data_IF_437616359272
#
_entry.id   IF_437616359272
#
_cell.length_a   1.000
_cell.length_b   1.000
_cell.length_c   1.000
_cell.angle_alpha   90.00
_cell.angle_beta   90.00
_cell.angle_gamma   90.00
#
_symmetry.space_group_name_H-M   'P 1'
#
loop_
_entity.id
_entity.type
_entity.pdbx_description
1 polymer ?
#
# COMPACT_ATOMS: atom_id res chain seq x y z
N UNK A 1 -9.68 0.75 -14.80
CA UNK A 1 -8.48 0.04 -15.08
C UNK A 1 -8.41 -0.94 -15.09
N UNK A 2 -8.21 -1.25 -16.64
CA UNK A 2 -8.56 -2.73 -16.96
C UNK A 2 -7.25 -3.41 -17.25
N UNK A 3 -6.60 -4.04 -16.60
CA UNK A 3 -5.30 -4.99 -16.40
C UNK A 3 -5.42 -6.35 -15.45
N UNK A 4 -5.43 -7.12 -15.93
CA UNK A 4 -4.41 -8.64 -15.12
C UNK A 4 -3.61 -8.75 -14.93
N UNK A 5 -3.12 -8.43 -13.55
CA UNK A 5 -1.19 -8.71 -13.03
C UNK A 5 -0.48 -9.88 -13.77
N UNK A 6 -1.64 -10.97 -14.04
CA UNK A 6 -0.81 -11.83 -14.63
C UNK A 6 -0.72 -12.02 -15.94
N UNK A 7 -1.49 -11.91 -16.70
CA UNK A 7 -1.05 -11.14 -18.36
C UNK A 7 0.29 -10.10 -17.91
N UNK A 8 0.20 -8.74 -17.28
CA UNK A 8 1.35 -8.19 -17.55
C UNK A 8 2.57 -9.13 -17.20
N UNK A 9 3.04 -9.81 -16.26
CA UNK A 9 3.94 -10.84 -15.48
C UNK A 9 4.62 -11.72 -16.42
N UNK A 10 2.81 -12.16 -17.33
CA UNK A 10 3.56 -12.91 -19.05
C UNK A 10 4.02 -12.35 -19.67
N UNK A 11 3.96 -10.70 -20.25
CA UNK A 11 4.03 -9.91 -21.28
C UNK A 11 5.76 -9.94 -21.13
N UNK A 12 6.12 -9.70 -19.55
CA UNK A 12 7.25 -9.54 -19.27
C UNK A 12 8.41 -10.45 -18.79
N UNK A 13 8.06 -11.65 -18.29
CA UNK A 13 8.47 -12.89 -18.00
C UNK A 13 10.46 -13.54 -18.39
N UNK A 14 10.46 -12.76 -19.64
CA UNK A 14 11.70 -13.03 -20.05
C UNK A 14 12.35 -11.80 -19.93
N UNK A 15 12.28 -11.13 -19.31
CA UNK A 15 12.84 -9.73 -18.77
C UNK A 15 14.07 -10.15 -17.95
N UNK A 16 15.20 -9.82 -17.95
CA UNK A 16 16.31 -10.05 -17.19
C UNK A 16 16.90 -8.89 -16.58
N UNK A 17 16.65 -7.20 -17.17
CA UNK A 17 17.05 -6.59 -16.63
C UNK A 17 16.81 -5.77 -15.33
N UNK A 18 15.77 -6.56 -14.67
CA UNK A 18 14.62 -6.09 -13.07
C UNK A 18 14.28 -5.17 -13.34
N UNK A 19 13.65 -4.60 -14.68
CA UNK A 19 12.74 -3.64 -15.33
C UNK A 19 11.31 -3.68 -14.47
N UNK A 20 11.15 -4.78 -14.36
CA UNK A 20 9.75 -5.66 -13.54
C UNK A 20 10.30 -6.85 -12.93
N UNK A 21 9.34 -6.54 -11.50
CA UNK A 21 9.79 -6.86 -10.20
C UNK A 21 8.59 -7.52 -9.49
N UNK A 22 8.26 -8.57 -9.03
CA UNK A 22 7.25 -9.02 -8.32
C UNK A 22 7.56 -8.86 -6.73
N UNK A 23 6.54 -8.66 -5.89
CA UNK A 23 6.80 -8.46 -4.42
C UNK A 23 6.18 -9.92 -4.19
N UNK A 24 7.23 -9.81 -2.73
CA UNK A 24 7.05 -11.58 -2.36
C UNK A 24 5.26 -12.13 -2.08
N UNK A 25 5.06 -12.77 -2.08
CA UNK A 25 3.43 -13.23 -1.52
C UNK A 25 3.16 -13.50 -0.56
N UNK A 26 3.78 -12.28 0.74
CA UNK A 26 3.09 -12.40 2.07
C UNK A 26 2.75 -10.93 2.19
N UNK A 27 1.63 -10.55 1.34
CA UNK A 27 0.87 -9.17 1.70
C UNK A 27 -0.80 -9.99 2.12
N UNK A 28 -1.22 -9.40 3.00
CA UNK A 28 -2.89 -9.30 3.26
C UNK A 28 -3.15 -8.18 2.42
N UNK A 29 -4.17 -8.53 2.22
CA UNK A 29 -5.53 -7.94 1.47
C UNK A 29 -6.37 -6.66 2.14
N UNK A 30 -6.40 -5.46 2.32
CA UNK A 30 -7.49 -4.66 2.83
C UNK A 30 -7.34 -3.72 1.81
N UNK A 31 -8.86 -2.82 2.43
CA UNK A 31 -9.59 -1.59 1.78
C UNK A 31 -10.68 -2.03 0.57
N UNK A 32 -10.82 -1.30 0.20
CA UNK A 32 -12.27 -1.61 -0.52
C UNK A 32 -11.99 -1.92 -1.87
N UNK A 33 -11.06 -1.97 -2.58
CA UNK A 33 -10.35 -1.48 -3.85
C UNK A 33 -9.65 -3.05 -3.61
N UNK A 34 -9.89 -3.79 -4.56
CA UNK A 34 -8.82 -5.47 -4.54
C UNK A 34 -8.09 -4.97 -5.39
N UNK A 35 -7.98 -3.96 -6.64
CA UNK A 35 -7.40 -4.06 -7.95
C UNK A 35 -7.13 -2.44 -7.88
N UNK A 36 -5.76 -2.19 -8.16
CA UNK A 36 -5.55 -0.67 -8.17
C UNK A 36 -4.15 -0.89 -8.63
N UNK A 37 -3.67 0.24 -9.31
CA UNK A 37 -2.24 0.48 -10.12
C UNK A 37 -2.08 2.04 -9.71
N UNK A 38 -0.94 2.69 -10.06
CA UNK A 38 -0.35 3.61 -10.09
C UNK A 38 1.18 4.23 -10.08
N UNK A 39 1.70 5.86 -10.15
CA UNK A 39 2.84 6.05 -9.89
C UNK A 39 3.31 5.99 -8.89
N UNK A 40 4.33 4.77 -8.53
CA UNK A 40 5.03 4.73 -7.02
C UNK A 40 5.58 5.90 -6.10
N UNK A 41 5.16 6.35 -5.06
CA UNK A 41 5.89 7.20 -4.44
C UNK A 41 6.42 6.30 -2.86
N UNK A 42 7.34 6.68 -2.47
CA UNK A 42 7.98 5.65 -1.36
C UNK A 42 8.28 6.70 0.04
N UNK A 43 8.14 6.19 1.26
CA UNK A 43 8.56 6.53 2.55
C UNK A 43 9.17 5.37 3.00
N UNK A 44 10.20 5.65 4.12
CA UNK A 44 11.20 4.76 4.77
C UNK A 44 10.85 5.32 6.23
N UNK A 45 10.07 4.46 7.08
CA UNK A 45 10.45 4.57 8.58
C UNK A 45 10.11 3.17 9.10
N UNK A 46 10.28 3.39 10.93
CA UNK A 46 10.85 2.00 11.52
C UNK A 46 9.94 2.29 12.84
N UNK A 47 8.89 2.00 12.84
CA UNK A 47 7.61 1.75 13.93
C UNK A 47 7.01 2.89 14.61
N UNK A 48 7.03 4.07 13.66
CA UNK A 48 7.12 5.77 13.53
C UNK A 48 6.05 5.90 12.12
N UNK A 49 4.79 6.26 12.36
CA UNK A 49 3.87 7.03 10.50
C UNK A 49 4.28 7.95 10.55
N UNK A 50 4.83 9.15 11.62
CA UNK A 50 4.92 10.49 11.23
C UNK A 50 5.51 10.75 9.60
N UNK A 51 6.06 9.87 8.68
CA UNK A 51 6.47 10.47 7.05
C UNK A 51 5.04 9.61 6.75
N UNK A 52 4.80 8.77 6.96
CA UNK A 52 3.06 8.01 6.67
C UNK A 52 2.30 9.48 6.23
N UNK A 53 2.25 9.85 7.69
CA UNK A 53 1.04 10.56 7.56
C UNK A 53 1.20 11.36 6.56
N UNK A 54 2.30 12.39 6.93
CA UNK A 54 2.87 13.55 5.84
C UNK A 54 2.30 13.74 5.12
N UNK A 55 2.70 11.96 3.81
CA UNK A 55 2.46 11.68 2.47
C UNK A 55 0.92 11.99 2.23
N UNK A 56 0.35 10.58 3.09
CA UNK A 56 -1.04 10.57 2.74
C UNK A 56 -1.90 12.21 2.91
N UNK A 57 -1.73 12.65 3.61
CA UNK A 57 -2.32 14.13 4.14
C UNK A 57 -1.99 15.34 2.68
N UNK A 58 -1.22 14.66 1.99
CA UNK A 58 -0.79 15.58 0.36
C UNK A 58 -1.56 15.03 -0.55
N UNK A 59 -1.50 15.68 -1.34
CA UNK A 59 -2.39 15.12 -2.60
C UNK A 59 -1.59 13.77 -3.37
N UNK A 60 -2.42 12.61 -3.56
CA UNK A 60 -1.67 11.44 -4.03
C UNK A 60 -1.85 11.90 -5.64
N UNK A 61 -2.81 12.34 -6.49
CA UNK A 61 -2.70 11.92 -7.99
C UNK A 61 -3.03 11.07 -8.72
N UNK A 62 -3.39 9.99 -7.77
CA UNK A 62 -3.70 8.13 -8.14
C UNK A 62 -2.44 7.63 -8.12
N UNK A 63 -1.78 8.08 -7.08
CA UNK A 63 -0.07 7.58 -6.36
C UNK A 63 -0.57 6.54 -6.11
N UNK A 64 0.18 5.18 -5.85
CA UNK A 64 0.70 4.63 -4.71
C UNK A 64 1.59 4.49 -3.70
N UNK A 65 1.32 4.86 -2.88
CA UNK A 65 2.21 4.91 -1.46
C UNK A 65 2.85 3.26 -1.47
N UNK A 66 3.76 2.94 -1.18
CA UNK A 66 4.83 1.98 -0.70
C UNK A 66 5.35 2.77 0.33
N UNK A 67 5.48 2.18 1.56
CA UNK A 67 6.20 1.95 3.04
C UNK A 67 6.76 1.46 3.26
N UNK A 68 8.11 1.68 3.12
CA UNK A 68 9.23 0.47 3.90
C UNK A 68 9.45 1.03 5.30
N UNK A 69 8.53 0.04 6.26
CA UNK A 69 8.45 -0.14 7.43
C UNK A 69 9.54 -1.32 8.36
N UNK A 70 10.71 -1.59 7.06
CA UNK A 70 11.20 -2.29 7.57
C UNK A 70 10.83 -3.81 8.53
N UNK A 71 9.82 -4.43 7.80
CA UNK A 71 9.07 -5.14 7.90
C UNK A 71 8.43 -5.80 9.65
N UNK A 72 8.83 -4.22 10.29
CA UNK A 72 8.14 -4.60 11.61
C UNK A 72 7.03 -5.20 11.90
N UNK A 73 6.57 -6.20 13.02
CA UNK A 73 5.01 -6.69 13.07
C UNK A 73 4.80 -5.65 14.43
N UNK A 74 5.53 -5.03 15.15
CA UNK A 74 5.40 -4.77 16.33
C UNK A 74 4.66 -2.91 16.83
N UNK A 75 4.22 -2.40 15.70
CA UNK A 75 3.42 -1.22 15.09
C UNK A 75 2.88 -0.78 13.96
N UNK A 76 1.31 -0.50 14.23
CA UNK A 76 0.45 -0.52 13.04
C UNK A 76 1.01 1.29 11.98
N UNK A 77 1.48 1.31 10.91
CA UNK A 77 2.00 2.16 10.36
C UNK A 77 0.45 2.79 9.28
N UNK A 78 -0.27 2.66 9.52
CA UNK A 78 -1.94 3.34 8.79
C UNK A 78 -3.01 2.42 9.66
N UNK A 79 -3.51 3.62 10.06
CA UNK A 79 -4.96 2.86 10.33
C UNK A 79 -6.18 3.56 9.70
N UNK A 80 -7.48 3.93 10.53
CA UNK A 80 -8.59 4.30 9.78
C UNK A 80 -8.70 5.57 9.21
N UNK A 81 -7.92 6.58 10.26
CA UNK A 81 -8.11 7.89 10.08
C UNK A 81 -7.10 7.92 8.61
N UNK A 82 -5.81 7.71 8.21
CA UNK A 82 -4.72 7.22 7.51
C UNK A 82 -5.24 6.83 6.10
N UNK A 83 -6.29 6.03 6.05
CA UNK A 83 -6.52 5.25 5.19
C UNK A 83 -7.52 6.44 4.66
N UNK A 84 -8.71 6.75 5.42
CA UNK A 84 -9.90 8.01 5.30
C UNK A 84 -9.19 9.32 4.53
N UNK A 85 -8.05 9.59 5.24
CA UNK A 85 -6.89 10.56 4.37
C UNK A 85 -6.41 10.59 3.19
N UNK A 86 -6.47 9.17 2.53
CA UNK A 86 -5.88 8.82 1.64
C UNK A 86 -6.62 8.61 0.43
N UNK A 87 -7.98 7.85 0.31
CA UNK A 87 -8.77 8.00 -0.04
C UNK A 87 -9.02 9.22 -0.87
N UNK A 88 -9.27 10.61 0.24
CA UNK A 88 -9.91 11.71 0.28
C UNK A 88 -8.90 12.53 -0.97
N UNK A 89 -7.62 12.23 -0.48
CA UNK A 89 -6.72 13.06 -1.28
C UNK A 89 -6.09 12.40 -2.61
N UNK A 90 -6.82 11.45 -2.78
CA UNK A 90 -6.82 10.94 -4.44
C UNK A 90 -5.59 9.81 -4.58
N UNK A 91 -5.37 9.32 -3.49
CA UNK A 91 -4.22 7.76 -3.71
C UNK A 91 -4.82 6.70 -4.02
N UNK A 92 -4.38 5.51 -4.95
CA UNK A 92 -4.64 4.83 -5.41
C UNK A 92 -4.55 3.71 -4.94
N UNK A 93 -3.78 3.58 -3.50
CA UNK A 93 -3.25 2.56 -2.96
C UNK A 93 -2.11 2.62 -1.97
N UNK A 94 -2.00 1.76 -1.13
CA UNK A 94 -0.86 1.82 -0.57
C UNK A 94 -0.45 0.35 0.02
N UNK A 95 1.12 0.24 -0.17
CA UNK A 95 1.89 -0.48 0.35
C UNK A 95 2.55 -0.79 1.47
N UNK A 96 2.54 -1.50 2.47
CA UNK A 96 3.31 -1.44 3.77
C UNK A 96 4.19 -2.47 4.38
N UNK A 97 5.03 -2.56 3.94
CA UNK A 97 5.91 -3.32 4.30
C UNK A 97 6.37 -3.17 6.04
N UNK A 98 5.31 -3.76 6.53
CA UNK A 98 5.25 -3.32 8.30
C UNK A 98 3.08 -4.15 8.03
N UNK A 99 2.71 -3.17 9.42
CA UNK A 99 1.29 -3.72 9.95
C UNK A 99 0.48 -2.72 9.94
N UNK A 100 -1.03 -2.55 9.75
CA UNK A 100 -1.89 -1.74 9.69
C UNK A 100 -2.85 -2.11 10.88
N UNK A 101 -4.14 -1.76 11.33
CA UNK A 101 -5.09 -1.73 12.22
C UNK A 101 -6.39 -1.09 11.42
N UNK A 102 -7.15 -1.38 12.51
CA UNK A 102 -8.83 -0.83 12.08
C UNK A 102 -9.24 -1.41 10.72
N UNK A 103 -9.29 -2.75 10.71
CA UNK A 103 -9.92 -3.70 9.65
C UNK A 103 -11.24 -3.19 9.08
N UNK A 104 -12.19 -2.80 9.57
CA UNK A 104 -13.47 -2.74 9.46
C UNK A 104 -12.96 -0.78 8.59
N UNK A 105 -12.83 -0.28 9.50
CA UNK A 105 -12.46 1.23 8.71
C UNK A 105 -11.84 1.21 7.09
N UNK A 106 -10.33 0.34 7.65
CA UNK A 106 -9.62 0.26 6.39
C UNK A 106 -10.55 -0.35 4.72
N UNK A 107 -11.37 -1.20 5.16
CA UNK A 107 -12.39 -1.64 4.04
C UNK A 107 -13.56 -1.11 3.62
N UNK A 108 -13.66 -0.14 4.63
CA UNK A 108 -15.14 0.99 3.93
C UNK A 108 -14.42 2.19 3.16
N UNK A 109 -12.80 2.05 2.91
CA UNK A 109 -11.99 3.37 2.29
C UNK A 109 -12.16 2.81 1.01
N UNK A 110 -12.20 3.86 0.08
CA UNK A 110 -12.47 3.71 -1.85
C UNK A 110 -10.98 2.98 -2.32
N UNK A 111 -9.74 2.73 -1.17
CA UNK A 111 -8.52 2.12 -2.32
C UNK A 111 -8.02 1.02 -1.60
N UNK A 112 -7.11 0.54 -2.54
CA UNK A 112 -6.15 -0.40 -2.05
C UNK A 112 -5.44 -0.34 -1.07
N UNK A 113 -5.03 -1.49 -0.60
CA UNK A 113 -4.24 -1.32 0.82
C UNK A 113 -3.35 -3.29 1.41
N UNK A 114 -2.78 -2.92 0.56
CA UNK A 114 -1.57 -4.26 1.27
C UNK A 114 -0.63 -3.93 2.45
N UNK A 115 -0.40 -5.00 3.78
CA UNK A 115 0.55 -5.13 4.11
C UNK A 115 0.70 -6.58 5.04
N UNK A 116 1.88 -6.38 5.71
CA UNK A 116 2.22 -8.11 6.05
C UNK A 116 1.26 -8.16 7.25
N UNK A 117 0.25 -7.69 7.78
CA UNK A 117 -0.63 -8.30 8.58
C UNK A 117 -1.37 -6.81 10.06
N UNK A 118 -1.66 -7.37 10.96
CA UNK A 118 -2.10 -6.30 11.84
C UNK A 118 -1.37 -6.20 13.28
N UNK A 119 -1.26 -5.24 13.47
CA UNK A 119 -1.11 -4.94 14.88
C UNK A 119 -2.04 -3.76 15.73
N UNK A 120 -2.64 -3.63 16.78
CA UNK A 120 -3.60 -2.44 17.50
C UNK A 120 -2.40 -1.45 17.79
N UNK A 121 -1.67 -1.61 18.29
CA UNK A 121 -0.22 -0.95 18.15
C UNK A 121 -0.04 0.45 17.42
#
# INVERSE_FOLDING_TARGET
>A
MKFATCDLCDAFKDDTSDAVRVLPPVFQHYGAVGHFAGPVRTVQCFEDNTLVKQALDSPGDGAVLVVDGGGSLRKALVGGNLAAAAARNGWAGIVVWGCVRDVAELNAEQLGIRALGLNPM
#
